data_IF_624525421938
#
_entry.id   IF_624525421938
#
_cell.length_a   1.000
_cell.length_b   1.000
_cell.length_c   1.000
_cell.angle_alpha   90.00
_cell.angle_beta   90.00
_cell.angle_gamma   90.00
#
_symmetry.space_group_name_H-M   'P 1'
#
loop_
_entity.id
_entity.type
_entity.pdbx_description
1 polymer ?
#
# COMPACT_ATOMS: atom_id res chain seq x y z
N UNK A 1 6.05 -2.00 -22.83
CA UNK A 1 4.80 -2.28 -22.83
C UNK A 1 3.54 -1.50 -21.71
N UNK A 2 3.60 -0.12 -21.99
CA UNK A 2 2.29 0.67 -21.30
C UNK A 2 1.17 0.78 -21.88
N UNK A 3 0.63 -0.29 -22.80
CA UNK A 3 -1.12 -0.15 -22.82
C UNK A 3 -1.62 -0.03 -21.66
N UNK A 4 -2.06 1.51 -22.40
CA UNK A 4 -3.13 1.91 -21.23
C UNK A 4 -3.80 0.94 -20.28
N UNK A 5 -4.06 1.02 -19.34
CA UNK A 5 -4.88 0.18 -18.09
C UNK A 5 -6.56 1.47 -18.60
N UNK A 6 -7.19 0.13 -19.09
CA UNK A 6 -8.27 0.58 -20.07
C UNK A 6 -9.31 1.20 -18.64
N UNK A 7 -9.21 2.91 -19.27
CA UNK A 7 -9.59 3.48 -18.24
C UNK A 7 -10.47 3.37 -17.10
N UNK A 8 -11.27 2.28 -16.37
CA UNK A 8 -12.02 1.71 -15.81
C UNK A 8 -11.12 1.83 -14.21
N UNK A 9 -12.27 2.07 -12.63
CA UNK A 9 -11.63 1.92 -11.95
C UNK A 9 -11.22 0.46 -11.40
N UNK A 10 -11.73 -0.72 -11.86
CA UNK A 10 -10.92 -2.14 -12.25
C UNK A 10 -9.72 -2.39 -12.79
N UNK A 11 -9.79 -1.93 -14.07
CA UNK A 11 -8.37 -2.01 -14.33
C UNK A 11 -7.23 -1.71 -13.50
N UNK A 12 -7.17 0.19 -13.02
CA UNK A 12 -6.50 0.51 -11.86
C UNK A 12 -6.32 -0.18 -10.88
N UNK A 13 -7.51 -0.51 -10.24
CA UNK A 13 -7.17 -1.80 -9.10
C UNK A 13 -6.54 -2.85 -9.09
N UNK A 14 -7.45 -3.47 -10.81
CA UNK A 14 -6.32 -4.76 -11.03
C UNK A 14 -4.57 -4.79 -10.83
N UNK A 15 -4.21 -3.65 -12.06
CA UNK A 15 -2.83 -2.71 -11.84
C UNK A 15 -1.85 -2.97 -10.39
N UNK A 16 -2.64 -2.01 -9.59
CA UNK A 16 -2.44 -1.63 -7.97
C UNK A 16 -2.05 -2.44 -7.58
N UNK A 17 -2.74 -3.89 -7.29
CA UNK A 17 -3.38 -5.39 -6.80
C UNK A 17 -2.17 -5.91 -7.25
N UNK A 18 -1.54 -5.91 -8.93
CA UNK A 18 0.11 -6.29 -9.35
C UNK A 18 1.05 -6.36 -8.68
N UNK A 19 1.12 -4.49 -8.03
CA UNK A 19 2.61 -4.22 -8.17
C UNK A 19 2.64 -4.35 -6.47
N UNK A 20 1.53 -4.66 -5.53
CA UNK A 20 1.48 -5.24 -4.31
C UNK A 20 1.94 -6.31 -4.32
N UNK A 21 1.29 -7.02 -4.90
CA UNK A 21 2.01 -8.60 -5.10
C UNK A 21 3.77 -8.49 -5.27
N UNK A 22 4.45 -7.97 -6.23
CA UNK A 22 5.33 -7.52 -6.35
C UNK A 22 6.43 -7.13 -4.82
N UNK A 23 5.60 -5.87 -4.80
CA UNK A 23 6.64 -5.31 -3.32
C UNK A 23 6.12 -6.76 -2.00
N UNK A 24 5.02 -7.30 -2.05
CA UNK A 24 5.44 -8.67 -1.03
C UNK A 24 6.59 -9.29 -1.35
N UNK A 25 6.83 -9.80 -2.87
CA UNK A 25 7.91 -11.04 -2.80
C UNK A 25 9.01 -10.08 -2.78
N UNK A 26 9.29 -9.42 -2.98
CA UNK A 26 10.41 -8.35 -2.65
C UNK A 26 10.62 -8.15 -0.93
N UNK A 27 9.65 -7.29 -0.27
CA UNK A 27 10.08 -7.63 1.15
C UNK A 27 10.18 -9.26 1.29
N UNK A 28 9.72 -10.54 1.09
CA UNK A 28 10.09 -11.78 1.07
C UNK A 28 11.93 -11.54 1.36
N UNK A 29 12.22 -11.21 0.44
CA UNK A 29 13.85 -11.06 0.19
C UNK A 29 14.12 -9.79 0.77
N UNK A 30 14.07 -8.96 0.90
CA UNK A 30 14.44 -7.73 1.82
C UNK A 30 13.55 -7.52 3.22
N UNK A 31 13.68 -7.84 4.15
CA UNK A 31 12.46 -7.37 5.17
C UNK A 31 12.52 -6.12 5.75
N UNK A 32 13.91 -5.64 5.79
CA UNK A 32 13.82 -4.43 6.27
C UNK A 32 14.05 -3.41 5.74
N UNK A 33 13.69 -3.27 3.94
CA UNK A 33 13.40 -2.13 3.40
C UNK A 33 12.40 -1.31 3.11
N UNK A 34 13.04 -0.05 4.30
CA UNK A 34 12.13 0.98 4.04
C UNK A 34 11.26 1.46 3.15
N UNK A 35 11.68 1.75 2.01
CA UNK A 35 11.21 2.23 0.84
C UNK A 35 10.04 1.04 0.64
N UNK A 36 10.23 -0.45 0.55
CA UNK A 36 9.18 -1.19 0.28
C UNK A 36 8.40 -1.26 1.05
N UNK A 37 8.08 -1.15 2.18
CA UNK A 37 7.41 -1.04 3.37
C UNK A 37 6.67 -0.11 3.15
N UNK A 38 7.02 1.38 2.97
CA UNK A 38 6.35 2.50 2.73
C UNK A 38 5.32 2.21 1.33
N UNK A 39 6.13 2.27 0.41
CA UNK A 39 5.91 1.58 -0.83
C UNK A 39 4.61 0.86 -0.97
N UNK A 40 5.03 -0.35 -0.07
CA UNK A 40 3.23 -1.11 0.04
C UNK A 40 2.37 -0.13 0.92
N UNK A 41 2.86 -0.10 1.77
CA UNK A 41 1.41 1.15 2.82
C UNK A 41 0.62 1.98 1.84
N UNK A 42 1.44 2.64 0.94
CA UNK A 42 0.60 3.67 0.14
C UNK A 42 0.28 2.70 -0.96
N UNK A 43 0.41 1.85 -1.52
CA UNK A 43 -0.79 1.20 -2.65
C UNK A 43 -1.84 0.54 -1.62
N UNK A 44 -1.67 0.41 -0.57
CA UNK A 44 -2.69 -0.43 0.42
C UNK A 44 -3.50 0.66 0.34
N UNK A 45 -3.28 1.80 0.86
CA UNK A 45 -4.33 2.94 0.91
C UNK A 45 -4.97 3.15 -0.41
N UNK A 46 -4.52 3.45 -1.56
CA UNK A 46 -4.99 3.36 -2.67
C UNK A 46 -5.79 2.79 -3.09
N UNK A 47 -5.45 1.44 -2.36
CA UNK A 47 -6.69 0.80 -3.09
C UNK A 47 -7.52 0.52 -1.94
N UNK A 48 -7.81 0.65 -0.77
CA UNK A 48 -8.62 1.03 0.30
C UNK A 48 -9.40 1.71 0.33
N UNK A 49 -8.88 2.85 -0.64
CA UNK A 49 -9.81 3.98 -1.09
C UNK A 49 -11.10 4.01 -2.25
N UNK A 50 -11.03 2.77 -2.99
CA UNK A 50 -11.92 2.68 -3.85
C UNK A 50 -12.32 0.86 -3.43
N UNK A 51 -13.97 1.71 -2.55
CA UNK A 51 -14.63 1.01 -2.24
C UNK A 51 -15.57 -0.12 -3.09
N UNK A 52 -15.62 0.95 -4.37
CA UNK A 52 -16.33 0.03 -5.18
C UNK A 52 -15.89 -1.41 -6.01
N UNK A 53 -14.65 -1.84 -5.06
CA UNK A 53 -13.71 -2.86 -5.57
C UNK A 53 -13.72 -4.13 -4.37
N UNK A 54 -14.00 -5.23 -4.36
CA UNK A 54 -13.11 -5.80 -3.26
C UNK A 54 -12.17 -5.90 -2.73
N UNK A 55 -11.95 -6.13 -1.75
CA UNK A 55 -11.09 -6.73 -0.82
C UNK A 55 -10.23 -5.13 -0.84
N UNK A 56 -10.96 -3.81 -0.62
CA UNK A 56 -10.64 -2.63 0.03
C UNK A 56 -10.74 -2.25 1.46
N UNK A 57 -11.19 -3.25 2.61
CA UNK A 57 -11.28 -3.53 3.38
C UNK A 57 -10.08 -4.23 4.31
N UNK A 58 -9.46 -5.27 3.43
CA UNK A 58 -8.09 -6.41 3.82
C UNK A 58 -7.16 -5.22 3.00
N UNK A 59 -7.23 -4.17 2.31
CA UNK A 59 -6.48 -3.17 2.02
C UNK A 59 -5.96 -2.33 3.06
N UNK A 60 -7.10 -1.46 3.60
CA UNK A 60 -7.25 -0.49 4.75
C UNK A 60 -6.25 -1.35 5.72
N UNK A 61 -7.02 -2.20 6.09
CA UNK A 61 -6.17 -2.70 7.47
C UNK A 61 -4.30 -3.08 7.16
N UNK A 62 -3.94 -3.59 5.95
CA UNK A 62 -3.07 -3.95 5.63
C UNK A 62 -2.00 -2.64 5.50
N UNK A 63 -2.25 -1.28 4.89
CA UNK A 63 -1.66 -0.37 5.02
C UNK A 63 -1.57 0.35 6.39
N UNK A 64 -2.65 0.60 7.43
CA UNK A 64 -2.35 0.82 8.69
C UNK A 64 -1.52 -0.17 9.34
N UNK A 65 -1.46 -1.70 9.25
CA UNK A 65 -0.53 -2.18 9.81
C UNK A 65 1.27 -1.55 9.24
N UNK A 66 1.21 -1.55 7.80
CA UNK A 66 2.42 -1.52 7.01
C UNK A 66 3.12 -0.23 7.67
N UNK A 67 2.20 0.82 8.02
CA UNK A 67 2.75 2.17 8.21
C UNK A 67 3.34 2.48 9.96
N UNK A 68 3.09 1.16 10.84
CA UNK A 68 3.11 1.03 12.19
C UNK A 68 4.44 0.44 12.04
N UNK A 69 4.75 -0.79 10.75
CA UNK A 69 6.07 -1.06 10.72
C UNK A 69 6.95 -0.39 10.19
N UNK A 70 6.80 1.36 9.07
CA UNK A 70 7.30 1.59 8.92
C UNK A 70 7.61 2.63 9.94
N UNK A 71 7.24 3.08 11.18
CA UNK A 71 7.67 3.72 12.44
C UNK A 71 8.52 2.99 12.91
N UNK A 72 8.48 1.67 12.90
CA UNK A 72 9.69 1.15 13.52
C UNK A 72 10.82 0.84 12.95
N UNK A 73 10.61 0.94 11.81
CA UNK A 73 11.95 0.70 10.63
C UNK A 73 12.17 2.25 10.80
N UNK A 74 11.50 3.50 10.83
CA UNK A 74 11.92 4.62 10.38
C UNK A 74 11.37 5.81 11.76
N UNK A 75 11.74 5.80 12.84
CA UNK A 75 11.37 7.29 13.49
C UNK A 75 11.72 8.29 12.81
N UNK A 76 12.05 8.90 12.03
CA UNK A 76 12.38 10.53 11.67
C UNK A 76 11.17 10.93 10.93
N UNK A 77 10.51 9.77 10.10
CA UNK A 77 9.39 10.46 9.53
C UNK A 77 7.78 9.61 10.10
N UNK A 78 8.05 9.36 11.41
CA UNK A 78 7.07 9.20 12.41
C UNK A 78 5.52 10.37 12.26
N UNK A 79 5.68 11.62 12.03
CA UNK A 79 4.55 11.86 12.25
C UNK A 79 3.62 11.86 10.87
N UNK A 80 4.61 12.09 9.74
CA UNK A 80 4.07 11.44 8.52
C UNK A 80 3.23 10.18 8.26
N UNK A 81 3.83 9.34 8.85
CA UNK A 81 3.03 7.43 9.18
C UNK A 81 1.80 7.67 9.79
N UNK A 82 1.50 8.66 11.49
CA UNK A 82 0.67 8.35 11.87
C UNK A 82 -0.26 9.23 11.30
N UNK A 83 0.10 10.36 10.31
CA UNK A 83 -1.04 10.74 9.78
C UNK A 83 -1.74 10.07 8.52
N UNK A 84 -0.43 9.69 8.09
CA UNK A 84 -1.37 8.57 7.33
C UNK A 84 -2.09 7.51 7.48
N UNK A 85 -1.85 6.50 8.62
CA UNK A 85 -2.60 6.03 9.58
C UNK A 85 -4.02 6.77 10.07
N UNK A 86 -4.48 7.77 10.31
CA UNK A 86 -5.74 8.75 10.21
C UNK A 86 -6.32 9.11 9.68
N UNK A 87 -5.79 8.82 8.32
CA UNK A 87 -6.70 9.06 6.71
C UNK A 87 -7.34 8.12 6.51
N UNK A 88 -7.46 6.93 7.59
CA UNK A 88 -8.18 5.32 7.13
C UNK A 88 -9.37 5.73 8.51
N UNK A 89 -9.61 6.78 9.21
CA UNK A 89 -10.25 7.11 10.25
C UNK A 89 -12.01 7.30 9.73
#
# INVERSE_FOLDING_TARGET
>A
MVELVESSAEGASGFLKSQVQWLYELLEMESEVKWVVVTLADLQFRLSVNTDVSGWEEAKKNSVELYGRAIALDSDHRHYYEDMKKKHV
#
